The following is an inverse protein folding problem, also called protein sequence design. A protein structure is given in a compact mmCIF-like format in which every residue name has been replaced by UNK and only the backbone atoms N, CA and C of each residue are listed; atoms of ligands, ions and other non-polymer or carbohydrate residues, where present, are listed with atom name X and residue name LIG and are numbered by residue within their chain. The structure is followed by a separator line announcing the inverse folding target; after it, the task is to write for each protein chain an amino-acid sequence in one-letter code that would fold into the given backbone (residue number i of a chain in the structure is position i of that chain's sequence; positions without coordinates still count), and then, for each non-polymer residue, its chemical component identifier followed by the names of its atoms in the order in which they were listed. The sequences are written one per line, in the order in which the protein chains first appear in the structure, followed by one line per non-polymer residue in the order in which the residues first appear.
data_IF_089592215236
#
_entry.id   IF_089592215236
#
_cell.length_a   1.000
_cell.length_b   1.000
_cell.length_c   1.000
_cell.angle_alpha   90.00
_cell.angle_beta   90.00
_cell.angle_gamma   90.00
#
_symmetry.space_group_name_H-M   'P 1'
#
loop_
_entity.id
_entity.type
_entity.pdbx_description
1 polymer ?
#
# COMPACT_ATOMS: atom_id res chain seq x y z
N UNK A 1 17.34 -1.87 7.55
CA UNK A 1 15.96 -0.41 7.23
C UNK A 1 15.67 -1.69 6.31
N UNK A 2 14.05 -1.21 6.61
CA UNK A 2 12.82 -1.96 6.05
C UNK A 2 11.76 -1.33 5.95
N UNK A 3 11.00 -1.43 4.85
CA UNK A 3 9.95 -0.45 4.35
C UNK A 3 8.53 -1.52 4.38
N UNK A 4 7.71 -1.08 5.28
CA UNK A 4 6.51 -1.55 5.66
C UNK A 4 5.46 -1.06 5.38
N UNK A 5 3.80 -1.58 4.86
CA UNK A 5 2.53 -1.16 5.22
C UNK A 5 2.72 -1.10 6.68
N UNK A 6 1.19 -0.57 7.28
CA UNK A 6 0.60 -0.24 8.68
C UNK A 6 -0.54 0.26 8.32
N UNK A 7 -1.21 -0.30 9.19
CA UNK A 7 -2.94 0.14 9.36
C UNK A 7 -2.44 1.53 10.18
N UNK A 8 -3.40 2.66 9.44
CA UNK A 8 -3.58 4.28 10.41
C UNK A 8 -4.39 3.94 11.06
N UNK A 9 -5.71 3.07 10.28
CA UNK A 9 -6.73 2.82 11.39
C UNK A 9 -7.02 1.41 10.72
N UNK A 10 -8.19 1.20 11.28
CA UNK A 10 -8.45 -0.39 11.13
C UNK A 10 -9.84 -0.16 9.87
N UNK A 11 -9.59 -0.68 8.79
CA UNK A 11 -10.64 -1.03 7.70
C UNK A 11 -11.59 -1.32 8.13
N UNK A 12 -13.12 -0.58 7.46
CA UNK A 12 -14.12 -1.89 7.69
C UNK A 12 -13.64 -3.10 7.38
N UNK A 13 -15.11 -3.89 7.58
CA UNK A 13 -15.57 -5.20 7.25
C UNK A 13 -15.15 -5.26 5.70
N UNK A 14 -16.17 -5.09 5.15
CA UNK A 14 -16.36 -4.73 3.73
C UNK A 14 -14.89 -4.55 2.45
N UNK A 15 -13.87 -3.92 3.23
CA UNK A 15 -12.50 -3.60 2.77
C UNK A 15 -12.18 -5.01 2.69
N UNK A 16 -12.14 -5.86 3.44
CA UNK A 16 -11.76 -7.30 3.57
C UNK A 16 -12.38 -8.10 2.69
N UNK A 17 -13.51 -7.89 1.87
CA UNK A 17 -14.57 -8.73 1.31
C UNK A 17 -14.29 -8.68 0.01
N UNK A 18 -13.28 -7.09 -0.36
CA UNK A 18 -12.84 -7.02 -1.93
C UNK A 18 -11.58 -7.03 -1.98
N UNK A 19 -10.96 -7.01 -0.90
CA UNK A 19 -9.25 -6.78 -1.11
C UNK A 19 -8.73 -8.48 -1.00
N UNK A 20 -7.46 -8.48 -1.08
CA UNK A 20 -7.04 -9.54 -0.89
C UNK A 20 -6.05 -10.01 0.63
N UNK A 21 -6.63 -9.12 1.01
CA UNK A 21 -5.84 -8.58 2.74
C UNK A 21 -6.38 -9.04 3.61
N UNK A 22 -5.96 -9.59 4.69
CA UNK A 22 -6.07 -9.63 6.43
C UNK A 22 -6.33 -8.61 7.18
N UNK A 23 -6.69 -8.34 7.98
CA UNK A 23 -6.24 -7.60 9.04
C UNK A 23 -5.18 -7.94 9.71
N UNK A 24 -5.05 -9.18 10.23
CA UNK A 24 -3.70 -9.40 11.01
C UNK A 24 -2.15 -10.22 9.41
N UNK A 25 -2.52 -9.08 8.28
CA UNK A 25 -1.79 -9.09 7.62
C UNK A 25 -0.88 -8.13 8.01
N UNK A 26 -1.06 -7.17 8.12
CA UNK A 26 -0.10 -5.83 9.01
C UNK A 26 -0.83 -5.47 10.61
N UNK A 27 0.35 -4.61 10.91
CA UNK A 27 0.35 -4.25 12.76
C UNK A 27 -0.18 -2.56 12.15
N UNK A 28 -0.18 -1.72 13.11
CA UNK A 28 0.07 -0.37 13.76
C UNK A 28 1.31 0.00 12.90
N UNK A 29 1.45 1.31 13.18
CA UNK A 29 2.83 1.97 12.49
C UNK A 29 3.92 1.61 14.07
N UNK A 30 2.88 1.60 15.42
CA UNK A 30 3.83 0.89 16.71
C UNK A 30 4.10 -0.25 16.52
N UNK A 31 3.61 -1.19 16.03
CA UNK A 31 3.74 -2.90 15.50
C UNK A 31 4.66 -3.24 15.54
N UNK A 32 4.61 -1.77 13.79
CA UNK A 32 6.00 -2.08 12.86
C UNK A 32 7.43 -2.21 13.90
N UNK A 33 7.50 -0.60 14.43
CA UNK A 33 8.52 -0.86 15.95
C UNK A 33 8.56 -1.81 16.85
N UNK A 34 7.47 -2.18 17.59
CA UNK A 34 7.48 -2.94 18.73
C UNK A 34 8.32 -4.56 18.04
N UNK A 35 7.93 -5.25 16.59
CA UNK A 35 8.56 -6.16 16.24
C UNK A 35 10.31 -6.06 15.74
N UNK A 36 10.70 -5.01 15.24
CA UNK A 36 11.96 -4.62 15.56
C UNK A 36 12.77 -4.51 16.76
N UNK A 37 11.97 -4.22 17.37
CA UNK A 37 12.63 -4.09 19.11
C UNK A 37 12.89 -5.72 20.34
N UNK A 38 11.76 -6.12 19.71
CA UNK A 38 11.82 -7.42 20.21
C UNK A 38 13.08 -8.27 19.48
N UNK A 39 13.22 -7.49 18.20
CA UNK A 39 14.39 -8.58 17.24
C UNK A 39 15.74 -7.94 18.08
N UNK A 40 15.75 -7.34 18.82
CA UNK A 40 16.83 -6.90 19.55
C UNK A 40 17.64 -5.43 18.45
N UNK A 41 16.93 -5.00 17.96
CA UNK A 41 17.01 -3.46 17.23
C UNK A 41 16.86 -2.60 17.50
N UNK A 42 17.50 -1.57 17.64
CA UNK A 42 17.07 -0.05 18.03
C UNK A 42 16.78 0.89 16.72
N UNK A 43 15.34 1.42 17.26
CA UNK A 43 14.93 2.41 16.02
C UNK A 43 15.82 3.63 16.21
N UNK A 44 16.09 4.01 15.09
CA UNK A 44 16.62 5.70 14.94
C UNK A 44 15.81 6.34 14.20
N UNK A 45 15.13 5.87 13.42
CA UNK A 45 14.26 6.99 12.75
C UNK A 45 12.91 6.51 11.96
N UNK A 46 12.13 7.05 11.44
CA UNK A 46 11.46 6.73 10.60
C UNK A 46 10.85 7.65 9.37
N UNK A 47 10.56 7.17 7.97
CA UNK A 47 10.18 7.86 6.99
C UNK A 47 8.54 7.40 6.87
N UNK A 48 7.60 8.08 7.14
CA UNK A 48 6.37 7.94 7.12
C UNK A 48 5.84 8.62 5.39
N UNK A 49 4.95 7.66 4.70
CA UNK A 49 4.34 8.12 3.75
C UNK A 49 3.28 9.38 4.43
N UNK A 50 2.77 10.35 3.44
CA UNK A 50 1.40 10.93 3.31
C UNK A 50 0.28 10.46 1.82
N UNK A 51 -0.38 10.76 2.37
CA UNK A 51 -1.72 10.80 1.41
C UNK A 51 -1.09 11.28 -0.15
N UNK A 52 -0.65 12.32 -0.18
CA UNK A 52 -0.24 12.78 -1.81
C UNK A 52 0.66 12.33 -2.15
N UNK A 53 1.91 11.55 -1.65
CA UNK A 53 2.70 10.46 -1.73
C UNK A 53 2.43 9.36 -2.53
N UNK A 54 0.59 8.87 -2.08
CA UNK A 54 -0.02 7.82 -2.12
C UNK A 54 -0.39 8.05 -3.62
N UNK A 55 -1.24 9.21 -3.36
CA UNK A 55 -2.15 9.76 -4.78
C UNK A 55 -0.96 9.90 -5.81
N UNK A 56 -0.11 10.28 -5.84
CA UNK A 56 1.56 10.45 -6.80
C UNK A 56 1.61 8.75 -7.26
N UNK A 57 2.05 8.21 -5.95
CA UNK A 57 2.00 6.78 -6.86
C UNK A 57 1.60 5.74 -7.23
N UNK A 58 -0.23 5.98 -7.08
CA UNK A 58 -0.86 5.23 -7.86
C UNK A 58 -1.49 6.02 -8.87
N UNK A 59 -1.87 7.29 -8.95
CA UNK A 59 -1.90 7.91 -9.81
C UNK A 59 -0.82 7.77 -10.88
N UNK A 60 -0.02 7.64 -11.10
CA UNK A 60 1.55 7.27 -11.91
C UNK A 60 0.98 5.86 -12.53
N UNK A 61 0.47 5.15 -11.70
CA UNK A 61 0.42 3.63 -12.37
C UNK A 61 -0.76 3.64 -13.26
N UNK A 62 -1.72 4.36 -12.86
CA UNK A 62 -3.29 4.82 -13.47
C UNK A 62 -2.95 5.47 -15.04
N UNK A 63 -2.26 6.05 -14.63
CA UNK A 63 -1.93 6.96 -15.89
C UNK A 63 -1.07 6.36 -16.86
N UNK A 64 0.06 5.39 -16.19
CA UNK A 64 1.09 4.49 -17.19
C UNK A 64 -0.12 3.05 -17.79
N UNK A 65 -0.61 2.83 -17.29
CA UNK A 65 -1.91 2.12 -17.45
C UNK A 65 -3.16 2.40 -18.81
N UNK A 66 -3.33 3.65 -18.55
CA UNK A 66 -3.65 4.35 -19.32
C UNK A 66 -3.49 4.52 -20.81
N UNK A 67 -2.24 5.61 -20.45
CA UNK A 67 -1.22 5.25 -21.71
C UNK A 67 -0.93 4.23 -22.33
N UNK A 68 -0.70 3.14 -22.09
CA UNK A 68 -0.31 1.67 -22.34
C UNK A 68 -2.01 1.22 -23.02
N UNK A 69 -2.71 1.22 -22.85
CA UNK A 69 -3.90 0.93 -23.47
C UNK A 69 -4.41 1.45 -24.49
N UNK A 70 -4.16 2.99 -24.73
CA UNK A 70 -4.16 3.98 -26.01
C UNK A 70 -3.18 3.48 -26.80
N UNK A 71 -2.20 2.87 -26.97
CA UNK A 71 -1.08 2.78 -27.42
C UNK A 71 -1.17 1.33 -28.29
N UNK A 72 -1.70 0.65 -27.68
CA UNK A 72 -1.34 -0.82 -27.38
C UNK A 72 -3.09 -1.82 -27.65
N UNK A 73 -3.50 -0.78 -28.67
CA UNK A 73 -5.42 -1.97 -28.58
C UNK A 73 -5.47 -2.71 -29.17
N UNK A 74 -4.56 -3.53 -29.58
CA UNK A 74 -4.98 -5.11 -30.32
C UNK A 74 -4.11 -6.00 -29.12
N UNK A 75 -3.59 -5.33 -28.17
CA UNK A 75 -2.55 -6.31 -26.74
C UNK A 75 -4.25 -7.42 -25.83
N UNK A 76 -3.69 -8.71 -26.09
CA UNK A 76 -5.14 -9.39 -25.70
C UNK A 76 -4.98 -9.50 -24.09
N UNK A 77 -4.11 -8.93 -23.56
CA UNK A 77 -4.20 -9.09 -21.73
C UNK A 77 -4.95 -7.61 -21.50
N UNK A 78 -5.24 -6.59 -22.18
CA UNK A 78 -6.10 -5.04 -22.23
C UNK A 78 -6.60 -5.59 -20.82
N UNK A 79 -7.90 -6.14 -21.35
CA UNK A 79 -9.24 -6.72 -20.24
C UNK A 79 -8.75 -7.19 -19.41
N UNK A 80 -7.42 -8.07 -18.84
CA UNK A 80 -7.76 -8.53 -17.32
C UNK A 80 -6.76 -7.20 -16.62
N UNK A 81 -5.59 -6.34 -16.98
CA UNK A 81 -4.97 -5.31 -16.94
C UNK A 81 -6.15 -4.22 -16.96
N UNK A 82 -7.18 -3.78 -17.17
CA UNK A 82 -7.91 -2.71 -16.83
C UNK A 82 -9.02 -3.32 -15.24
N UNK A 83 -9.71 -4.85 -15.38
CA UNK A 83 -10.49 -5.57 -14.65
C UNK A 83 -9.28 -5.07 -13.19
N UNK A 84 -8.07 -5.77 -13.12
CA UNK A 84 -7.12 -5.50 -12.02
C UNK A 84 -7.37 -3.59 -11.79
N UNK A 85 -6.56 -2.93 -12.66
CA UNK A 85 -6.30 -1.77 -12.26
C UNK A 85 -7.73 -1.28 -11.89
N UNK A 86 -8.94 -1.26 -12.26
CA UNK A 86 -10.15 -1.02 -11.67
C UNK A 86 -10.53 -1.44 -10.30
N UNK A 87 -10.20 -2.71 -9.99
CA UNK A 87 -10.18 -3.00 -8.51
C UNK A 87 -9.67 -2.64 -7.55
N UNK A 88 -8.09 -1.80 -8.04
CA UNK A 88 -7.17 -1.56 -7.22
C UNK A 88 -7.51 -0.17 -6.96
N UNK A 89 -8.09 0.61 -8.13
CA UNK A 89 -8.47 2.51 -7.62
C UNK A 89 -9.73 1.99 -7.12
N UNK A 90 -10.35 0.98 -6.85
CA UNK A 90 -11.97 1.07 -5.99
C UNK A 90 -10.94 1.20 -4.63
N UNK A 91 -10.97 -0.07 -4.55
CA UNK A 91 -10.15 -0.07 -3.16
C UNK A 91 -9.20 1.30 -2.08
N UNK A 92 -8.51 1.85 -3.32
CA UNK A 92 -7.64 3.03 -2.76
C UNK A 92 -8.29 3.68 -2.19
N UNK A 93 -9.89 4.72 -3.61
CA UNK A 93 -10.00 5.64 -3.12
C UNK A 93 -11.51 5.55 -2.14
N UNK A 94 -11.85 4.28 -1.59
CA UNK A 94 -13.16 4.06 -1.05
C UNK A 94 -12.18 3.84 0.62
N UNK A 95 -10.97 2.93 0.44
CA UNK A 95 -10.56 3.03 1.66
C UNK A 95 -9.15 3.12 2.27
N UNK A 96 -8.14 2.56 1.01
CA UNK A 96 -6.92 2.69 1.47
C UNK A 96 -6.46 3.67 2.06
N UNK A 97 -6.33 4.77 1.15
CA UNK A 97 -6.17 6.16 1.13
C UNK A 97 -6.03 6.68 2.69
N UNK A 98 -7.19 6.45 3.31
CA UNK A 98 -7.14 7.31 4.24
C UNK A 98 -6.99 5.80 5.80
N UNK A 99 -6.27 4.53 5.28
CA UNK A 99 -6.42 3.65 6.18
C UNK A 99 -5.17 2.61 6.24
N UNK A 100 -4.86 2.65 5.44
CA UNK A 100 -3.68 1.74 5.20
C UNK A 100 -1.91 2.74 4.62
N UNK A 101 -0.97 2.77 5.62
CA UNK A 101 -0.12 3.55 5.89
C UNK A 101 1.26 2.75 4.91
N UNK A 102 2.40 3.66 4.46
CA UNK A 102 3.79 2.92 4.56
C UNK A 102 4.47 3.75 4.96
N UNK A 103 5.75 2.94 5.62
CA UNK A 103 7.05 3.81 6.33
C UNK A 103 7.94 2.94 6.21
N UNK A 104 9.42 3.84 6.29
CA UNK A 104 10.38 3.18 5.89
C UNK A 104 11.05 3.13 7.90
N UNK A 105 11.20 2.00 8.13
CA UNK A 105 12.20 2.07 9.67
C UNK A 105 13.29 1.85 9.64
N UNK A 106 14.44 2.65 10.30
CA UNK A 106 15.56 3.03 10.02
C UNK A 106 16.45 2.46 11.51
N UNK A 107 16.59 0.85 11.64
CA UNK A 107 17.12 0.39 12.80
C UNK A 107 18.90 -0.59 12.82
N UNK A 108 19.02 -0.14 14.00
CA UNK A 108 20.46 -0.43 14.18
C UNK A 108 20.53 -1.61 15.15
N UNK A 109 21.43 -2.68 14.82
CA UNK A 109 21.59 -3.49 15.67
C UNK A 109 22.47 -3.38 16.74
N UNK A 110 21.47 -3.70 17.69
CA UNK A 110 22.10 -3.43 19.24
C UNK A 110 23.43 -4.52 19.68
#
# INVERSE_FOLDING_TARGET
MVGEPFWICKPPKEYFNFSELKYEDYTTHYGNVQIGENLGLNLLYTLVSNSDEWDRYLGLQWYATNKYVRENSDDPDIPELLTKLNKEKYLYLNWERDTLGWAIYVFRKT
#
